data_IF_437987122638
#
_entry.id   IF_437987122638
#
_cell.length_a   1.000
_cell.length_b   1.000
_cell.length_c   1.000
_cell.angle_alpha   90.00
_cell.angle_beta   90.00
_cell.angle_gamma   90.00
#
_symmetry.space_group_name_H-M   'P 1'
#
loop_
_entity.id
_entity.type
_entity.pdbx_description
1 polymer ?
#
# COMPACT_ATOMS: atom_id res chain seq x y z
N UNK A 1 23.21 -16.63 6.98
CA UNK A 1 21.89 -16.14 6.74
C UNK A 1 21.24 -14.97 6.99
N UNK A 2 21.05 -13.78 6.46
CA UNK A 2 20.61 -12.34 6.96
C UNK A 2 20.06 -12.18 7.99
N UNK A 3 20.10 -11.67 9.18
CA UNK A 3 18.97 -11.72 10.23
C UNK A 3 17.81 -10.97 9.64
N UNK A 4 17.90 -10.03 8.81
CA UNK A 4 16.58 -9.55 7.99
C UNK A 4 15.88 -10.43 7.10
N UNK A 5 16.44 -11.38 6.65
CA UNK A 5 16.28 -12.80 5.63
C UNK A 5 15.00 -13.77 6.72
N UNK A 6 15.88 -13.56 7.86
CA UNK A 6 15.13 -14.83 8.84
C UNK A 6 13.65 -13.92 9.52
N UNK A 7 13.93 -12.93 9.70
CA UNK A 7 12.97 -12.05 10.27
C UNK A 7 11.54 -11.75 9.47
N UNK A 8 12.03 -11.83 8.51
CA UNK A 8 11.13 -11.51 7.03
C UNK A 8 10.23 -13.17 6.74
N UNK A 9 11.12 -14.17 7.01
CA UNK A 9 10.61 -15.71 6.77
C UNK A 9 9.44 -15.61 7.88
N UNK A 10 9.76 -15.70 9.16
CA UNK A 10 8.89 -15.37 10.39
C UNK A 10 7.75 -14.79 10.14
N UNK A 11 7.69 -13.63 9.53
CA UNK A 11 6.57 -12.77 9.22
C UNK A 11 5.75 -13.09 8.33
N UNK A 12 6.17 -13.47 7.14
CA UNK A 12 5.49 -14.13 6.49
C UNK A 12 4.67 -15.24 6.45
N UNK A 13 5.37 -16.31 6.88
CA UNK A 13 4.82 -17.88 7.45
C UNK A 13 3.65 -17.41 8.42
N UNK A 14 3.82 -16.23 9.52
CA UNK A 14 2.57 -16.19 10.42
C UNK A 14 1.86 -14.86 9.74
N UNK A 15 1.86 -14.77 9.11
CA UNK A 15 1.00 -13.65 8.44
C UNK A 15 0.38 -14.33 7.23
N UNK A 16 0.71 -15.00 6.46
CA UNK A 16 -0.24 -16.10 5.09
C UNK A 16 -0.94 -16.90 5.61
N UNK A 17 -2.35 -16.77 6.36
CA UNK A 17 -3.53 -17.62 6.75
C UNK A 17 -4.40 -16.91 5.82
N UNK A 18 -5.38 -18.53 5.70
CA UNK A 18 -6.05 -18.47 4.68
C UNK A 18 -7.22 -17.06 4.75
N UNK A 19 -7.60 -16.44 5.86
CA UNK A 19 -8.33 -15.53 6.26
C UNK A 19 -7.58 -14.07 5.97
N UNK A 20 -6.71 -14.20 5.75
CA UNK A 20 -6.02 -12.87 5.42
C UNK A 20 -5.22 -12.83 3.86
N UNK A 21 -5.08 -14.23 3.38
CA UNK A 21 -5.20 -14.54 1.70
C UNK A 21 -6.47 -14.19 0.94
N UNK A 22 -7.06 -14.57 1.58
CA UNK A 22 -9.10 -14.27 1.42
C UNK A 22 -9.50 -12.61 1.27
N UNK A 23 -9.12 -11.87 2.46
CA UNK A 23 -9.40 -10.64 2.59
C UNK A 23 -8.49 -10.06 0.99
N UNK A 24 -7.12 -10.10 1.03
CA UNK A 24 -6.28 -9.82 0.05
C UNK A 24 -6.56 -9.74 -1.52
N UNK A 25 -7.79 -11.37 -1.51
CA UNK A 25 -8.49 -11.15 -3.17
C UNK A 25 -9.56 -10.85 -3.39
N UNK A 26 -10.60 -11.04 -1.98
CA UNK A 26 -11.94 -11.11 -2.56
C UNK A 26 -12.28 -9.70 -2.44
N UNK A 27 -11.58 -8.45 -1.25
CA UNK A 27 -11.82 -7.29 -1.40
C UNK A 27 -11.34 -6.72 -2.44
N UNK A 28 -10.49 -6.37 -3.23
CA UNK A 28 -9.99 -5.64 -4.42
C UNK A 28 -10.90 -6.09 -5.81
N UNK A 29 -10.34 -7.47 -5.73
CA UNK A 29 -12.18 -8.19 -6.47
C UNK A 29 -13.02 -7.97 -6.66
N UNK A 30 -13.67 -7.65 -5.37
CA UNK A 30 -15.01 -7.33 -5.24
C UNK A 30 -15.51 -5.67 -5.79
N UNK A 31 -14.20 -4.91 -5.11
CA UNK A 31 -14.29 -3.17 -5.75
C UNK A 31 -14.27 -3.35 -7.36
N UNK A 32 -13.29 -3.90 -7.83
CA UNK A 32 -13.10 -4.34 -9.15
C UNK A 32 -14.15 -4.21 -9.84
N UNK A 33 -15.18 -5.83 -9.52
CA UNK A 33 -16.44 -6.39 -10.48
C UNK A 33 -17.33 -5.16 -10.11
N UNK A 34 -17.89 -4.59 -8.77
CA UNK A 34 -18.68 -4.04 -8.03
C UNK A 34 -18.70 -2.51 -9.35
N UNK A 35 -17.33 -1.61 -8.82
CA UNK A 35 -17.55 -0.47 -9.54
C UNK A 35 -17.04 -0.55 -10.78
N UNK A 36 -16.38 -1.37 -11.26
CA UNK A 36 -15.95 -1.56 -12.54
C UNK A 36 -16.91 -2.28 -13.53
N UNK A 37 -18.26 -2.68 -13.00
CA UNK A 37 -19.81 -3.09 -13.99
C UNK A 37 -20.37 -1.72 -13.82
N UNK A 38 -20.87 -1.65 -12.23
CA UNK A 38 -21.76 -0.28 -12.28
C UNK A 38 -21.52 0.60 -12.80
N UNK A 39 -19.98 1.11 -13.01
CA UNK A 39 -19.63 2.40 -13.06
C UNK A 39 -19.32 2.53 -14.78
N UNK A 40 -18.47 1.02 -15.18
CA UNK A 40 -18.74 1.04 -16.33
C UNK A 40 -20.03 0.85 -17.01
N UNK A 41 -21.34 0.96 -16.87
CA UNK A 41 -22.08 0.64 -17.61
C UNK A 41 -23.29 2.48 -17.19
N UNK A 42 -22.66 2.95 -16.11
CA UNK A 42 -23.14 5.04 -16.51
C UNK A 42 -21.66 5.35 -16.78
N UNK A 43 -20.64 5.25 -16.67
CA UNK A 43 -19.36 6.05 -17.79
C UNK A 43 -19.07 4.77 -18.68
N UNK A 44 -19.20 4.22 -19.46
CA UNK A 44 -18.85 3.24 -20.26
C UNK A 44 -17.41 3.98 -20.78
N UNK A 45 -17.04 5.00 -21.36
CA UNK A 45 -15.82 5.14 -22.15
C UNK A 45 -15.17 6.60 -20.93
N UNK A 46 -13.89 7.02 -20.60
CA UNK A 46 -13.58 8.31 -20.34
C UNK A 46 -12.21 9.02 -21.08
N UNK A 47 -12.12 9.92 -21.28
CA UNK A 47 -10.90 10.67 -21.67
C UNK A 47 -9.70 10.65 -20.44
N UNK A 48 -8.71 9.88 -20.53
CA UNK A 48 -7.36 10.21 -19.67
C UNK A 48 -6.27 10.30 -20.81
N UNK A 49 -5.62 11.13 -20.71
CA UNK A 49 -3.91 12.07 -20.98
C UNK A 49 -4.58 11.85 -22.93
N UNK A 50 -5.90 12.13 -23.30
CA UNK A 50 -6.09 12.38 -24.57
C UNK A 50 -6.42 11.20 -25.54
N UNK A 51 -6.37 9.57 -24.49
CA UNK A 51 -7.06 8.48 -25.01
C UNK A 51 -8.09 8.47 -24.34
N UNK A 52 -8.86 7.32 -25.42
CA UNK A 52 -10.31 7.09 -24.79
C UNK A 52 -10.18 5.91 -24.33
N UNK A 53 -10.63 5.50 -23.37
CA UNK A 53 -10.77 4.01 -22.28
C UNK A 53 -12.01 3.92 -21.86
N UNK A 54 -12.25 2.49 -21.49
CA UNK A 54 -12.96 2.87 -20.50
C UNK A 54 -12.79 2.69 -19.00
N UNK A 55 -14.14 2.63 -18.17
CA UNK A 55 -13.84 2.87 -16.92
C UNK A 55 -13.36 1.68 -16.15
N UNK A 56 -13.02 0.47 -16.42
CA UNK A 56 -12.53 -0.27 -15.87
C UNK A 56 -10.84 -0.49 -16.31
N UNK A 57 -10.29 -0.23 -17.32
CA UNK A 57 -9.16 0.26 -17.42
C UNK A 57 -8.14 1.67 -16.74
N UNK A 58 -9.22 2.53 -16.55
CA UNK A 58 -8.68 3.46 -15.78
C UNK A 58 -8.90 3.16 -13.85
N UNK A 59 -9.62 2.27 -13.64
CA UNK A 59 -10.06 1.57 -12.16
C UNK A 59 -9.04 0.79 -11.92
N UNK A 60 -8.73 -0.31 -12.87
CA UNK A 60 -7.72 -1.45 -12.36
C UNK A 60 -6.09 -1.21 -11.93
N UNK A 61 -5.36 -0.14 -12.82
CA UNK A 61 -4.01 0.51 -12.13
C UNK A 61 -4.52 0.70 -10.47
N UNK A 62 -5.45 1.67 -10.51
CA UNK A 62 -5.83 2.38 -9.18
C UNK A 62 -6.10 1.02 -7.90
N UNK A 63 -7.05 -0.12 -8.01
CA UNK A 63 -6.97 -0.76 -7.29
C UNK A 63 -5.79 -2.03 -7.02
N UNK A 64 -4.82 -1.64 -8.07
CA UNK A 64 -3.43 -2.91 -8.12
C UNK A 64 -2.59 -2.07 -7.14
N UNK A 65 -3.11 -0.75 -7.17
CA UNK A 65 -2.20 0.52 -6.23
C UNK A 65 -2.56 0.40 -4.96
N UNK A 66 -3.62 0.49 -4.76
CA UNK A 66 -4.63 0.55 -3.50
C UNK A 66 -3.92 -0.60 -2.46
N UNK A 67 -3.33 -2.13 -3.46
CA UNK A 67 -2.68 -2.91 -2.24
C UNK A 67 -2.28 -2.62 -1.29
N UNK A 68 -1.37 -1.52 -1.48
CA UNK A 68 0.00 -0.76 -0.59
C UNK A 68 -0.67 -0.60 0.84
N UNK A 69 -1.97 0.19 0.92
CA UNK A 69 -2.76 0.41 1.88
C UNK A 69 -3.07 -1.10 2.68
N UNK A 70 -3.30 -1.98 2.56
CA UNK A 70 -3.81 -3.40 3.19
C UNK A 70 -1.94 -4.00 3.48
N UNK A 71 -1.51 -4.13 2.91
CA UNK A 71 -0.04 -4.61 3.44
C UNK A 71 0.71 -3.55 4.20
N UNK A 72 -0.06 -2.14 4.34
CA UNK A 72 0.56 -1.08 5.32
C UNK A 72 -0.02 -1.61 6.42
N UNK A 73 -1.42 -1.59 7.03
CA UNK A 73 -1.86 -2.06 7.76
C UNK A 73 -1.92 -3.35 8.45
N UNK A 74 -1.32 -4.45 7.65
CA UNK A 74 -0.61 -5.55 8.05
C UNK A 74 0.35 -4.84 8.80
N UNK A 75 1.07 -4.10 8.33
CA UNK A 75 2.78 -3.70 8.71
C UNK A 75 2.59 -3.60 10.17
N UNK A 76 1.46 -2.57 10.43
CA UNK A 76 1.24 -1.85 11.50
C UNK A 76 0.67 -2.85 12.81
N UNK A 77 -0.68 -3.76 12.17
CA UNK A 77 -1.34 -4.77 13.25
C UNK A 77 -0.12 -6.00 13.76
N UNK A 78 0.67 -6.11 13.03
CA UNK A 78 1.89 -6.61 13.43
C UNK A 78 2.59 -6.51 14.62
N UNK A 79 3.17 -5.56 14.17
CA UNK A 79 4.20 -4.76 15.41
C UNK A 79 3.15 -4.63 16.73
N UNK A 80 1.62 -4.19 16.85
CA UNK A 80 0.94 -4.10 17.62
C UNK A 80 0.39 -5.24 17.70
N UNK A 81 0.47 -6.34 17.51
CA UNK A 81 0.26 -7.57 17.78
C UNK A 81 1.25 -8.07 19.25
N UNK A 82 2.53 -8.35 18.12
CA UNK A 82 3.71 -8.78 19.13
C UNK A 82 4.52 -8.17 20.04
N UNK A 83 4.11 -6.39 20.32
CA UNK A 83 4.17 -5.80 21.29
C UNK A 83 3.10 -6.09 22.45
N UNK A 84 1.89 -6.62 21.93
CA UNK A 84 0.61 -7.35 23.20
C UNK A 84 1.34 -8.66 23.80
N UNK A 85 1.76 -9.40 23.07
CA UNK A 85 1.84 -10.71 23.53
C UNK A 85 3.08 -10.84 24.15
N UNK A 86 3.85 -10.11 23.97
CA UNK A 86 5.49 -10.18 24.78
C UNK A 86 6.57 -10.61 23.76
N UNK A 87 6.22 -10.45 22.61
CA UNK A 87 7.17 -11.37 21.49
C UNK A 87 8.32 -10.28 21.08
N UNK A 88 8.19 -9.02 21.32
CA UNK A 88 9.25 -7.81 20.83
C UNK A 88 10.74 -8.43 22.12
N UNK A 89 10.06 -9.22 23.48
CA UNK A 89 10.77 -9.20 24.44
C UNK A 89 11.45 -10.23 24.42
N UNK A 90 11.45 -11.09 23.50
CA UNK A 90 11.55 -12.49 22.90
C UNK A 90 12.77 -12.02 21.93
N UNK A 91 12.20 -11.41 21.38
CA UNK A 91 12.61 -11.40 19.71
C UNK A 91 13.95 -10.64 19.89
N UNK A 92 14.28 -9.54 21.04
CA UNK A 92 15.33 -8.64 21.32
C UNK A 92 16.09 -9.29 22.90
N UNK A 93 16.08 -10.81 22.88
CA UNK A 93 16.58 -11.32 23.68
C UNK A 93 17.84 -12.21 22.70
N UNK A 94 17.02 -12.84 21.65
CA UNK A 94 18.27 -12.87 20.41
C UNK A 94 19.10 -11.52 19.63
N UNK A 95 19.73 -11.98 19.08
CA UNK A 95 20.96 -11.16 18.74
C UNK A 95 20.14 -10.03 17.67
N UNK A 96 18.71 -9.80 17.83
CA UNK A 96 18.08 -9.04 16.45
C UNK A 96 18.11 -8.08 16.56
N UNK A 97 18.12 -6.46 15.79
CA UNK A 97 18.61 -5.22 15.99
C UNK A 97 17.15 -4.37 15.96
N UNK A 98 16.46 -3.29 16.49
CA UNK A 98 14.77 -3.29 16.33
C UNK A 98 14.90 -2.71 14.84
N UNK A 99 15.93 -2.48 14.17
CA UNK A 99 15.98 -1.81 12.44
C UNK A 99 15.82 -3.46 11.84
N UNK A 100 16.28 -4.60 12.47
CA UNK A 100 16.49 -5.68 11.41
C UNK A 100 14.86 -6.03 11.80
N UNK A 101 14.20 -5.85 12.65
CA UNK A 101 13.11 -6.23 12.69
C UNK A 101 11.54 -5.32 11.85
N UNK A 102 11.86 -3.82 12.21
CA UNK A 102 10.96 -2.92 11.34
C UNK A 102 11.53 -3.13 10.05
N UNK A 103 12.36 -3.34 9.49
CA UNK A 103 12.64 -3.87 8.21
C UNK A 103 12.54 -5.52 7.54
N UNK A 104 12.39 -6.15 8.85
CA UNK A 104 11.62 -7.63 8.16
C UNK A 104 10.43 -7.55 8.14
N UNK A 105 9.31 -6.77 9.08
CA UNK A 105 8.05 -6.11 8.56
C UNK A 105 8.00 -5.73 7.16
N UNK A 106 8.23 -4.78 6.83
CA UNK A 106 8.24 -3.84 5.67
C UNK A 106 8.53 -4.97 4.36
N UNK A 107 9.39 -5.31 4.00
CA UNK A 107 9.98 -6.56 2.96
C UNK A 107 9.17 -7.48 3.20
N UNK A 108 8.25 -8.43 4.31
CA UNK A 108 7.38 -9.20 4.32
C UNK A 108 5.96 -8.36 3.79
N UNK A 109 5.38 -7.29 3.92
CA UNK A 109 4.61 -6.91 3.36
C UNK A 109 4.94 -6.30 2.03
N UNK A 110 6.10 -5.66 1.76
CA UNK A 110 6.12 -5.39 -0.10
C UNK A 110 6.10 -7.07 -0.55
N UNK A 111 6.55 -8.20 -0.59
CA UNK A 111 6.53 -9.17 -1.06
C UNK A 111 4.53 -9.85 -1.25
N UNK A 112 3.94 -9.80 -0.10
CA UNK A 112 2.45 -9.81 -0.02
C UNK A 112 1.52 -8.84 -0.85
N UNK A 113 2.55 -7.52 -0.92
CA UNK A 113 1.96 -6.28 -1.81
C UNK A 113 1.85 -6.83 -3.02
N UNK A 114 2.78 -7.33 -3.42
CA UNK A 114 3.43 -7.85 -5.23
C UNK A 114 2.51 -8.77 -5.14
N UNK A 115 2.29 -9.93 -3.99
CA UNK A 115 1.41 -10.97 -4.63
C UNK A 115 0.25 -10.52 -4.95
N UNK A 116 -0.74 -9.59 -3.73
CA UNK A 116 -1.74 -9.07 -3.80
C UNK A 116 -1.72 -8.27 -5.64
N UNK A 117 -0.91 -7.30 -5.58
CA UNK A 117 -1.05 -6.68 -6.51
C UNK A 117 -0.80 -7.41 -8.20
N UNK A 118 0.09 -8.71 -8.37
CA UNK A 118 0.16 -9.66 -9.47
C UNK A 118 -1.26 -10.05 -9.52
N UNK A 119 -1.76 -11.03 -8.32
CA UNK A 119 -3.17 -11.39 -8.81
C UNK A 119 -4.18 -10.09 -9.52
N UNK A 120 -4.21 -9.33 -8.56
CA UNK A 120 -5.09 -8.30 -9.09
C UNK A 120 -4.87 -7.66 -10.53
N UNK A 121 -3.74 -7.58 -10.92
CA UNK A 121 -3.34 -7.47 -12.79
C UNK A 121 -3.76 -8.66 -13.32
N UNK A 122 -4.01 -9.62 -12.78
CA UNK A 122 -4.15 -11.04 -13.59
C UNK A 122 -5.96 -11.30 -13.83
N UNK A 123 -6.45 -10.82 -12.86
CA UNK A 123 -7.59 -11.05 -13.02
C UNK A 123 -8.33 -9.61 -13.99
N UNK A 124 -7.79 -8.50 -13.92
CA UNK A 124 -7.94 -7.24 -14.51
C UNK A 124 -7.48 -7.67 -16.13
N UNK A 125 -6.66 -8.53 -16.56
CA UNK A 125 -6.60 -8.72 -17.65
C UNK A 125 -7.69 -9.02 -18.62
N UNK A 126 -8.65 -9.81 -18.47
CA UNK A 126 -9.72 -9.80 -19.55
C UNK A 126 -10.61 -8.54 -19.83
N UNK A 127 -10.66 -7.88 -18.57
CA UNK A 127 -11.43 -6.25 -18.77
C UNK A 127 -10.51 -5.65 -19.29
N UNK A 128 -8.93 -5.37 -19.44
CA UNK A 128 -8.55 -3.71 -19.65
C UNK A 128 -7.11 -4.60 -20.98
N UNK A 129 -7.67 -3.55 -21.60
CA UNK A 129 -6.05 -3.25 -23.00
C UNK A 129 -4.89 -3.05 -22.30
N UNK A 130 -4.11 -3.76 -21.82
CA UNK A 130 -2.66 -3.55 -20.76
C UNK A 130 -1.70 -3.64 -22.14
N UNK A 131 -0.89 -2.24 -22.30
CA UNK A 131 0.26 -1.94 -22.67
C UNK A 131 1.50 -1.92 -21.98
N UNK A 132 1.40 -3.17 -21.20
CA UNK A 132 2.68 -2.72 -20.25
C UNK A 132 4.03 -3.19 -20.94
N UNK A 133 4.90 -2.20 -20.89
CA UNK A 133 6.97 -2.29 -21.60
C UNK A 133 7.17 -2.76 -19.71
N UNK A 134 8.58 -3.82 -21.00
CA UNK A 134 9.07 -3.57 -19.36
C UNK A 134 9.53 -2.48 -18.62
N UNK A 135 10.16 -1.45 -18.90
CA UNK A 135 10.13 -0.21 -18.32
C UNK A 135 9.34 0.08 -17.29
N UNK A 136 7.70 -0.24 -18.17
CA UNK A 136 6.48 -0.09 -17.05
C UNK A 136 6.05 -1.22 -16.32
N UNK A 137 6.71 -1.95 -16.54
CA UNK A 137 6.80 -3.38 -15.17
C UNK A 137 8.03 -2.80 -14.21
N UNK A 138 8.84 -2.61 -14.56
CA UNK A 138 9.80 -1.85 -13.82
C UNK A 138 8.94 -1.10 -12.17
N UNK A 139 8.66 0.19 -13.43
CA UNK A 139 7.76 0.86 -12.57
C UNK A 139 6.77 0.90 -11.61
N UNK A 140 6.14 -0.51 -12.41
CA UNK A 140 5.09 -0.78 -10.99
C UNK A 140 5.07 -1.04 -9.87
N UNK A 141 6.87 -1.73 -10.23
CA UNK A 141 7.64 -2.47 -8.84
C UNK A 141 8.16 -1.16 -7.66
N UNK A 142 8.57 -0.31 -8.81
CA UNK A 142 9.11 0.28 -7.92
C UNK A 142 8.22 1.39 -6.88
N UNK A 143 6.89 2.07 -7.57
CA UNK A 143 5.83 2.55 -7.02
C UNK A 143 5.22 1.73 -5.94
N UNK A 144 4.72 0.24 -6.09
CA UNK A 144 4.41 -0.70 -5.30
C UNK A 144 5.43 -0.42 -3.80
N UNK A 145 6.78 -0.37 -4.37
CA UNK A 145 7.61 -0.69 -3.25
C UNK A 145 7.87 0.89 -2.37
N UNK A 146 7.82 1.82 -2.88
CA UNK A 146 8.10 3.36 -2.30
C UNK A 146 6.34 3.21 -1.74
N UNK A 147 5.58 2.92 -2.40
CA UNK A 147 4.05 3.07 -1.53
C UNK A 147 3.70 2.24 -0.23
N UNK A 148 4.44 0.66 -0.58
CA UNK A 148 4.59 0.04 0.76
C UNK A 148 4.99 0.69 2.07
N UNK A 149 6.53 1.05 1.60
CA UNK A 149 7.33 1.66 2.31
C UNK A 149 7.28 2.82 3.15
N UNK A 150 5.93 4.06 2.56
CA UNK A 150 5.75 5.34 3.33
C UNK A 150 4.36 4.55 4.01
N UNK A 151 3.67 4.05 3.22
CA UNK A 151 2.34 3.42 4.18
C UNK A 151 2.36 2.63 5.42
N UNK A 152 3.44 1.55 5.20
CA UNK A 152 3.85 0.57 6.15
C UNK A 152 4.29 1.11 7.04
N UNK A 153 5.33 2.30 6.95
CA UNK A 153 6.18 3.35 8.11
C UNK A 153 5.00 4.19 9.07
N UNK A 154 4.28 4.65 7.98
CA UNK A 154 2.73 5.11 8.68
C UNK A 154 2.22 4.39 9.64
N UNK A 155 1.60 3.02 9.38
CA UNK A 155 0.82 2.68 9.75
C UNK A 155 1.90 1.55 11.39
N UNK A 156 2.75 1.19 11.11
CA UNK A 156 4.04 1.14 12.14
C UNK A 156 4.48 1.98 13.08
N UNK A 157 3.93 3.38 13.35
CA UNK A 157 4.08 4.59 14.18
C UNK A 157 2.96 3.97 14.85
N UNK A 158 1.49 3.80 14.29
CA UNK A 158 0.35 3.64 15.05
C UNK A 158 0.23 2.55 16.07
N UNK A 159 0.59 1.67 15.02
CA UNK A 159 1.21 0.13 15.52
C UNK A 159 1.84 0.08 17.03
N UNK A 160 2.81 1.43 17.12
CA UNK A 160 3.42 1.49 17.93
C UNK A 160 3.10 2.04 19.26
N UNK A 161 2.03 3.18 19.10
CA UNK A 161 1.78 4.36 19.83
C UNK A 161 0.20 3.54 20.73
N UNK A 162 -0.66 2.58 19.82
CA UNK A 162 -1.52 2.19 20.11
C UNK A 162 -1.99 1.42 20.95
N UNK A 163 -2.98 1.42 22.24
CA UNK A 163 -3.12 0.49 23.06
C UNK A 163 -4.02 -0.53 22.58
N UNK A 164 -5.07 -0.60 22.05
CA UNK A 164 -6.09 -1.21 21.52
C UNK A 164 -6.35 -1.56 20.57
N UNK A 165 -6.60 -3.14 20.26
CA UNK A 165 -7.05 -3.40 18.68
C UNK A 165 -7.70 -2.94 17.97
N UNK A 166 -9.23 -2.40 18.63
CA UNK A 166 -10.44 -1.92 18.35
C UNK A 166 -9.87 -0.27 17.68
N UNK A 167 -8.92 0.70 18.94
CA UNK A 167 -8.52 1.55 18.53
C UNK A 167 -7.49 1.65 17.05
N UNK A 168 -6.76 0.68 16.76
CA UNK A 168 -5.90 0.43 15.50
C UNK A 168 -6.71 0.28 15.09
N UNK A 169 -7.66 -0.71 14.86
CA UNK A 169 -8.54 -1.28 13.78
C UNK A 169 -9.32 0.18 13.06
N UNK A 170 -9.69 1.11 14.37
CA UNK A 170 -10.35 1.88 13.31
C UNK A 170 -9.92 3.11 13.32
N UNK A 171 -8.59 3.47 13.66
CA UNK A 171 -7.21 4.60 12.58
C UNK A 171 -6.95 3.81 11.48
N UNK A 172 -6.92 2.16 11.45
CA UNK A 172 -6.49 1.93 9.89
C UNK A 172 -7.94 2.13 8.81
N UNK A 173 -9.24 1.45 9.66
CA UNK A 173 -10.09 1.85 8.51
C UNK A 173 -10.57 3.23 8.12
N UNK A 174 -10.38 4.41 8.85
CA UNK A 174 -10.56 5.20 8.72
C UNK A 174 -9.75 6.28 8.05
N UNK A 175 -8.20 5.24 8.10
CA UNK A 175 -6.86 6.13 7.08
C UNK A 175 -7.48 5.68 5.84
N UNK A 176 -7.54 4.10 5.62
CA UNK A 176 -7.79 3.86 4.61
C UNK A 176 -9.22 3.99 3.54
N UNK A 177 -9.78 4.19 4.21
CA UNK A 177 -11.42 5.07 3.70
C UNK A 177 -10.63 6.32 2.87
N UNK A 178 -10.30 7.59 3.73
CA UNK A 178 -9.94 8.63 3.54
C UNK A 178 -8.45 8.46 2.18
N UNK A 179 -8.05 7.62 2.60
CA UNK A 179 -6.92 8.02 1.39
C UNK A 179 -7.17 7.34 0.17
N UNK A 180 -8.01 6.12 0.14
CA UNK A 180 -8.53 5.75 -1.16
C UNK A 180 -9.56 6.47 -1.62
N UNK A 181 -10.36 7.05 -1.32
CA UNK A 181 -11.14 8.35 -1.86
C UNK A 181 -10.58 9.40 -1.93
N UNK A 182 -9.89 9.81 -1.04
CA UNK A 182 -9.41 11.02 -1.67
C UNK A 182 -8.05 11.12 -2.83
N UNK A 183 -8.29 9.88 -3.04
CA UNK A 183 -6.76 9.93 -4.21
C UNK A 183 -7.66 9.70 -5.88
N UNK A 184 -6.74 9.23 -6.10
CA UNK A 184 -7.41 9.27 -7.91
C UNK A 184 -7.43 7.81 -8.44
N UNK A 185 -7.91 6.87 -7.09
CA UNK A 185 -8.16 5.40 -7.43
C UNK A 185 -9.78 5.23 -8.58
N UNK A 186 -10.71 5.89 -8.30
CA UNK A 186 -11.80 5.96 -8.56
C UNK A 186 -12.40 6.89 -9.95
N UNK A 187 -11.32 7.89 -9.36
CA UNK A 187 -11.96 9.05 -10.72
C UNK A 187 -10.76 10.00 -10.94
N UNK A 188 -10.68 10.52 -11.95
CA UNK A 188 -9.74 11.37 -12.83
C UNK A 188 -9.31 12.23 -12.33
N UNK A 189 -8.74 13.32 -11.41
CA UNK A 189 -8.43 13.86 -11.17
C UNK A 189 -8.38 15.41 -12.04
N UNK A 190 -9.04 15.74 -12.78
CA UNK A 190 -9.05 16.94 -13.94
C UNK A 190 -10.20 18.39 -13.27
N UNK A 191 -10.55 18.90 -14.33
CA UNK A 191 -10.68 20.21 -14.43
C UNK A 191 -12.31 20.47 -13.33
N UNK A 192 -13.21 18.91 -14.22
CA UNK A 192 -14.47 18.90 -13.83
C UNK A 192 -14.49 18.36 -11.69
N UNK A 193 -13.40 17.93 -11.47
CA UNK A 193 -13.17 17.40 -9.94
C UNK A 193 -13.18 18.72 -9.47
N UNK A 194 -13.95 18.95 -8.03
CA UNK A 194 -14.56 19.81 -6.84
C UNK A 194 -12.84 20.06 -6.62
N UNK A 195 -12.59 21.47 -6.71
CA UNK A 195 -11.28 21.95 -6.47
C UNK A 195 -10.68 21.70 -4.95
N UNK A 196 -11.34 21.09 -3.61
CA UNK A 196 -10.94 20.79 -2.40
C UNK A 196 -10.57 19.35 -3.09
N UNK A 197 -11.02 18.64 -3.58
CA UNK A 197 -10.72 16.96 -3.45
C UNK A 197 -9.52 16.81 -4.47
N UNK A 198 -9.08 18.05 -5.42
CA UNK A 198 -7.95 18.36 -6.44
C UNK A 198 -6.50 18.54 -5.45
N UNK A 199 -6.82 19.48 -4.11
CA UNK A 199 -5.78 19.96 -3.48
C UNK A 199 -5.45 18.71 -2.34
N UNK A 200 -6.68 17.88 -2.19
CA UNK A 200 -6.49 16.96 -0.90
C UNK A 200 -5.26 15.72 -1.31
N UNK A 201 -6.08 15.04 -2.84
CA UNK A 201 -4.91 14.49 -3.87
C UNK A 201 -3.81 14.37 -4.12
N UNK A 202 -3.23 16.17 -4.06
CA UNK A 202 -2.32 16.38 -3.88
C UNK A 202 -1.22 16.33 -3.21
N UNK A 203 -1.91 16.24 -1.60
CA UNK A 203 -1.18 16.14 -0.18
C UNK A 203 -1.26 14.73 0.07
N UNK A 204 -1.79 13.56 -0.93
CA UNK A 204 -2.60 11.83 -0.73
C UNK A 204 -1.32 11.40 -1.44
N UNK A 205 -0.24 10.65 -0.29
CA UNK A 205 1.03 10.22 -1.21
C UNK A 205 0.36 8.72 -2.50
N UNK A 206 -1.11 8.26 -2.18
CA UNK A 206 -1.64 7.42 -2.96
C UNK A 206 -1.59 7.88 -4.10
N UNK A 207 -2.27 8.97 -4.35
CA UNK A 207 -2.31 9.41 -5.82
C UNK A 207 -1.40 9.47 -6.62
N UNK A 208 0.26 9.95 -6.20
CA UNK A 208 1.38 9.57 -6.91
C UNK A 208 1.63 8.38 -7.26
N UNK A 209 1.13 7.20 -6.45
CA UNK A 209 1.55 5.72 -6.51
C UNK A 209 0.47 5.34 -7.64
N UNK A 210 -0.79 5.45 -7.12
CA UNK A 210 -1.73 5.64 -8.58
C UNK A 210 -1.63 5.87 -10.02
N UNK A 211 -1.56 7.16 -10.07
CA UNK A 211 -1.25 7.72 -11.48
C UNK A 211 0.12 7.20 -12.19
N UNK A 212 1.34 7.07 -11.62
CA UNK A 212 2.78 6.07 -11.71
C UNK A 212 2.01 5.26 -12.40
N UNK A 213 1.51 4.13 -11.52
CA UNK A 213 1.16 2.54 -11.87
C UNK A 213 0.11 2.61 -13.35
N UNK A 214 -0.64 3.91 -13.20
CA UNK A 214 -1.55 3.46 -14.64
C UNK A 214 -0.85 4.12 -15.68
N UNK A 215 0.15 5.12 -15.51
CA UNK A 215 0.79 5.41 -16.43
C UNK A 215 1.49 4.55 -17.20
N UNK A 216 2.34 3.70 -16.46
CA UNK A 216 3.05 2.26 -16.81
C UNK A 216 2.28 1.18 -17.65
N UNK A 217 0.70 1.53 -16.91
CA UNK A 217 -0.11 0.07 -17.92
C UNK A 217 -0.65 0.76 -19.42
N UNK A 218 -0.77 1.81 -19.10
CA UNK A 218 -0.88 2.73 -20.77
C UNK A 218 0.16 3.02 -21.37
N UNK A 219 1.04 2.30 -20.90
CA UNK A 219 2.70 2.83 -21.75
C UNK A 219 3.02 4.01 -21.99
N UNK A 220 2.59 4.83 -21.41
CA UNK A 220 2.33 6.79 -21.27
C UNK A 220 3.18 7.71 -20.35
N UNK A 221 4.78 6.44 -20.05
CA UNK A 221 5.24 7.10 -18.98
C UNK A 221 6.32 8.31 -19.84
N UNK A 222 6.83 8.98 -18.33
CA UNK A 222 7.47 10.43 -18.84
C UNK A 222 8.23 11.14 -17.95
N UNK A 223 8.59 12.07 -17.67
CA UNK A 223 8.99 12.52 -16.68
C UNK A 223 8.44 13.04 -15.30
N UNK A 224 7.61 12.70 -15.23
CA UNK A 224 6.31 13.07 -13.84
C UNK A 224 6.33 11.95 -12.95
N UNK A 225 6.78 10.54 -13.53
CA UNK A 225 7.22 9.35 -11.87
C UNK A 225 8.23 9.54 -11.46
N UNK A 226 9.43 10.55 -12.49
CA UNK A 226 10.69 10.74 -11.74
C UNK A 226 10.50 11.74 -10.41
N UNK A 227 9.56 12.48 -10.85
CA UNK A 227 9.13 13.83 -9.64
C UNK A 227 8.30 13.03 -8.69
N UNK A 228 7.15 12.14 -8.99
CA UNK A 228 6.47 11.30 -8.21
C UNK A 228 7.33 10.32 -7.13
N UNK A 229 8.24 10.17 -7.98
CA UNK A 229 8.88 8.71 -6.85
C UNK A 229 9.98 9.65 -6.03
N UNK A 230 10.62 11.03 -6.63
CA UNK A 230 11.29 12.05 -5.55
C UNK A 230 10.36 12.43 -4.18
N UNK A 231 9.42 12.54 -4.46
CA UNK A 231 8.07 13.31 -3.42
C UNK A 231 7.97 11.51 -2.79
N UNK A 232 7.62 10.61 -2.87
CA UNK A 232 7.55 9.42 -2.34
C UNK A 232 8.39 9.16 -1.77
N UNK A 233 10.10 9.38 -1.91
CA UNK A 233 11.01 9.38 -1.48
C UNK A 233 11.54 9.97 0.43
N UNK A 234 11.09 11.34 -0.29
CA UNK A 234 10.96 12.24 0.85
C UNK A 234 10.29 12.01 1.83
N UNK A 235 8.65 11.32 1.25
CA UNK A 235 7.52 11.49 2.69
C UNK A 235 8.26 10.08 3.14
N UNK A 236 8.95 8.64 2.50
CA UNK A 236 9.50 7.66 3.27
C UNK A 236 10.08 7.39 4.20
N UNK A 237 11.63 8.68 3.72
CA UNK A 237 12.28 8.90 4.59
C UNK A 237 12.01 9.38 6.06
N UNK A 238 11.11 10.57 5.74
CA UNK A 238 10.44 11.14 7.30
C UNK A 238 9.45 9.97 8.14
N UNK A 239 8.51 9.32 7.03
CA UNK A 239 7.96 8.69 8.07
C UNK A 239 8.47 7.34 8.68
N UNK A 240 9.66 7.00 7.48
CA UNK A 240 10.60 5.83 8.52
C UNK A 240 10.71 6.17 9.46
N UNK A 241 11.93 7.46 9.36
CA UNK A 241 12.97 7.60 10.71
C UNK A 241 11.93 8.05 12.01
N UNK A 242 10.55 8.48 11.92
CA UNK A 242 9.46 8.87 12.72
C UNK A 242 9.21 7.50 13.39
N UNK A 243 9.27 6.74 12.60
CA UNK A 243 8.92 4.83 13.02
C UNK A 243 9.34 4.63 13.69
N UNK A 244 10.93 4.51 13.39
CA UNK A 244 12.28 4.35 14.09
C UNK A 244 11.94 4.61 15.25
N UNK A 245 11.65 6.35 15.45
CA UNK A 245 11.97 6.70 16.68
C UNK A 245 10.78 6.60 17.62
N UNK A 246 9.74 6.25 17.02
CA UNK A 246 8.78 5.96 17.89
C UNK A 246 9.07 4.51 18.39
N UNK A 247 9.34 4.06 17.69
CA UNK A 247 9.54 2.53 18.14
C UNK A 247 10.83 2.25 19.11
N UNK A 248 11.90 3.03 19.23
CA UNK A 248 12.56 3.22 20.01
C UNK A 248 12.17 3.44 21.41
N UNK A 249 10.95 4.12 21.71
CA UNK A 249 10.69 4.83 22.80
C UNK A 249 9.82 3.68 23.71
N UNK A 250 9.35 2.55 22.79
CA UNK A 250 8.43 1.36 23.35
C UNK A 250 9.17 0.88 24.64
N UNK A 251 8.70 0.86 25.66
CA UNK A 251 9.38 0.69 27.02
C UNK A 251 9.50 -0.75 27.22
N UNK A 252 10.12 -1.73 27.24
CA UNK A 252 9.84 -3.34 27.29
C UNK A 252 9.02 -2.94 29.02
N UNK A 253 8.03 -3.62 29.47
CA UNK A 253 7.95 -3.94 30.87
C UNK A 253 8.77 -5.20 31.30
N UNK A 254 9.98 -4.68 31.67
CA UNK A 254 10.94 -5.70 32.33
C UNK A 254 9.51 -6.49 33.67
N UNK A 255 8.71 -7.15 33.82
CA UNK A 255 8.39 -7.84 34.42
C UNK A 255 9.03 -8.96 34.71
N UNK A 256 9.77 -8.56 36.26
CA UNK A 256 10.32 -9.21 37.67
C UNK A 256 9.59 -10.50 37.60
#
# INVERSE_FOLDING_TARGET
>A
MNKIFRMTYRILTSSLDISNISMLILMPVGYLLLMGLMMGSIIPFMYFNGEKINYVSFLAPGIVADQILLGGSMAGWILWADKRVGMLEQIFSMPYTRFDYLLGILISMLLVTFSGSLLMTIVAIPFIYLKITLLGFITVLVFLTLGTFVFGSLMLIFGAIVKSNQVFNLISNILFFFITFASSVFYPLNSSTPSILRIVAQFNPLTYVVNSIRDAYMNQLGQIEIYNSLILIAIMAVLMLISIYTYKKIKFSATV
#
